data_IF_562647697384
#
_entry.id   IF_562647697384
#
_cell.length_a   1.000
_cell.length_b   1.000
_cell.length_c   1.000
_cell.angle_alpha   90.00
_cell.angle_beta   90.00
_cell.angle_gamma   90.00
#
_symmetry.space_group_name_H-M   'P 1'
#
loop_
_entity.id
_entity.type
_entity.pdbx_description
1 polymer ?
#
# COMPACT_ATOMS: atom_id res chain seq x y z
N UNK A 1 -8.74 -4.56 -12.26
CA UNK A 1 -7.80 -3.54 -11.90
C UNK A 1 -7.51 -4.33 -10.25
N UNK A 2 -6.55 -4.14 -9.82
CA UNK A 2 -6.40 -4.99 -8.08
C UNK A 2 -5.37 -3.87 -7.83
N UNK A 3 -5.10 -3.22 -6.30
CA UNK A 3 -4.29 -2.40 -6.09
C UNK A 3 -4.12 -3.20 -4.53
N UNK A 4 -2.55 -3.04 -4.44
CA UNK A 4 -1.97 -3.34 -3.11
C UNK A 4 -1.26 -2.17 -2.32
N UNK A 5 -1.67 -2.34 -1.39
CA UNK A 5 -1.85 -0.70 -0.75
C UNK A 5 -1.48 -0.62 0.77
N UNK A 6 -0.50 0.49 1.23
CA UNK A 6 -0.02 0.58 2.28
C UNK A 6 -0.41 1.45 2.90
N UNK A 7 -1.08 1.61 3.87
CA UNK A 7 -1.43 2.82 5.03
C UNK A 7 -0.62 3.30 5.84
N UNK A 8 -0.44 4.38 6.27
CA UNK A 8 0.54 4.69 7.87
C UNK A 8 -0.68 5.27 8.65
N UNK A 9 -0.51 4.99 9.71
CA UNK A 9 -1.68 5.72 10.73
C UNK A 9 -0.75 7.13 11.21
N UNK A 10 -1.29 8.17 11.11
CA UNK A 10 -0.65 9.43 11.76
C UNK A 10 0.05 8.83 13.50
N UNK A 11 -1.15 8.76 13.79
CA UNK A 11 -1.72 8.81 15.22
C UNK A 11 -0.76 7.74 15.50
N UNK A 12 -0.74 6.64 15.29
CA UNK A 12 -0.12 5.40 15.88
C UNK A 12 1.51 4.78 15.23
N UNK A 13 2.01 5.92 13.92
CA UNK A 13 2.87 5.44 13.37
C UNK A 13 2.55 3.67 12.86
N UNK A 14 1.61 3.16 12.78
CA UNK A 14 1.22 1.40 12.57
C UNK A 14 1.24 1.45 11.22
N UNK A 15 1.82 0.85 10.33
CA UNK A 15 1.29 0.66 9.10
C UNK A 15 0.33 -0.65 8.60
N UNK A 16 -0.34 -0.97 7.75
CA UNK A 16 -1.20 -1.29 7.36
C UNK A 16 -1.38 -1.41 5.76
N UNK A 17 -1.43 -3.05 5.72
CA UNK A 17 -0.73 -3.28 4.26
C UNK A 17 -2.38 -3.89 3.82
N UNK A 18 -2.53 -3.93 2.57
CA UNK A 18 -3.94 -4.82 2.27
C UNK A 18 -3.93 -4.76 0.82
N UNK A 19 -4.67 -5.33 -0.27
CA UNK A 19 -5.10 -5.15 -0.98
C UNK A 19 -6.43 -5.02 -1.37
N UNK A 20 -6.59 -3.92 -2.57
CA UNK A 20 -8.38 -3.79 -2.88
C UNK A 20 -9.12 -3.62 -4.83
N UNK A 21 -10.35 -3.57 -4.85
CA UNK A 21 -10.28 -3.03 -6.13
C UNK A 21 -10.49 -2.01 -6.65
N UNK A 22 -10.83 -0.84 -4.92
CA UNK A 22 -11.05 0.36 -5.46
C UNK A 22 -10.49 1.06 -3.81
N UNK A 23 -9.04 1.81 -4.15
CA UNK A 23 -8.35 2.40 -3.13
C UNK A 23 -9.08 3.48 -2.09
N UNK A 24 -9.72 4.45 -3.40
CA UNK A 24 -10.44 5.76 -2.40
C UNK A 24 -11.64 5.35 -1.84
N UNK A 25 -12.54 4.08 -1.72
CA UNK A 25 -13.10 3.92 -1.18
C UNK A 25 -12.77 3.28 0.13
N UNK A 26 -11.67 2.23 -0.37
CA UNK A 26 -11.06 1.35 1.06
C UNK A 26 -10.29 2.61 2.23
N UNK A 27 -10.09 3.47 1.69
CA UNK A 27 -9.58 4.52 2.39
C UNK A 27 -10.53 5.08 3.36
N UNK A 28 -11.53 5.98 2.71
CA UNK A 28 -12.41 6.38 3.43
C UNK A 28 -13.55 5.46 4.19
N UNK A 29 -13.71 3.64 4.13
CA UNK A 29 -13.72 3.14 5.24
C UNK A 29 -12.49 3.29 6.40
N UNK A 30 -11.64 3.02 5.93
CA UNK A 30 -10.66 3.24 7.11
C UNK A 30 -10.72 4.05 7.93
N UNK A 31 -10.75 5.60 7.29
CA UNK A 31 -11.16 6.97 7.82
C UNK A 31 -12.74 7.14 8.53
N UNK A 32 -13.58 6.19 8.38
CA UNK A 32 -15.04 6.69 8.63
C UNK A 32 -14.84 5.74 10.15
N UNK A 33 -13.78 4.58 10.51
CA UNK A 33 -13.71 4.06 11.71
C UNK A 33 -14.57 2.48 11.40
N UNK A 34 -15.29 2.39 9.81
CA UNK A 34 -15.70 1.01 9.65
C UNK A 34 -15.29 -0.47 10.18
N UNK A 35 -13.94 -0.40 10.29
CA UNK A 35 -12.97 -0.72 10.32
C UNK A 35 -12.52 -1.42 11.65
N UNK A 36 -12.84 -2.41 12.34
CA UNK A 36 -12.51 -2.76 14.36
C UNK A 36 -10.92 -2.60 14.17
N UNK A 37 -10.34 -2.86 13.32
CA UNK A 37 -9.12 -2.95 13.60
C UNK A 37 -7.97 -1.95 13.12
N UNK A 38 -8.75 -1.38 12.10
CA UNK A 38 -8.21 0.28 11.79
C UNK A 38 -8.82 1.48 12.53
N UNK A 39 -9.45 0.93 13.33
CA UNK A 39 -10.40 2.53 13.79
C UNK A 39 -9.43 3.40 14.89
N UNK A 40 -8.86 2.61 15.69
CA UNK A 40 -8.22 3.40 16.35
C UNK A 40 -6.42 3.75 16.23
N UNK A 41 -6.41 3.93 15.04
CA UNK A 41 -5.15 4.12 13.95
C UNK A 41 -5.54 5.43 13.02
N UNK A 42 -6.61 5.89 13.22
CA UNK A 42 -7.21 6.79 12.44
C UNK A 42 -6.33 8.74 13.22
N UNK A 43 -6.13 9.22 11.78
CA UNK A 43 -6.11 9.66 10.51
C UNK A 43 -5.24 8.51 9.86
N UNK A 44 -5.49 7.43 8.77
CA UNK A 44 -4.77 6.58 7.96
C UNK A 44 -4.45 7.57 6.68
N UNK A 45 -2.85 8.01 6.41
CA UNK A 45 -2.80 8.08 5.03
C UNK A 45 -2.07 7.05 3.94
N UNK A 46 -2.35 6.87 2.57
CA UNK A 46 -2.09 6.54 1.80
C UNK A 46 -0.35 6.42 1.53
N UNK A 47 0.34 5.56 1.55
CA UNK A 47 1.93 6.43 1.44
C UNK A 47 2.13 5.34 0.51
N UNK A 48 1.34 4.11 -0.04
CA UNK A 48 1.99 4.17 -1.25
C UNK A 48 1.16 3.01 -1.53
N UNK A 49 0.94 2.53 -3.24
CA UNK A 49 0.21 1.90 -3.42
C UNK A 49 0.65 1.18 -5.08
N UNK A 50 0.07 -0.22 -5.25
CA UNK A 50 0.95 -0.25 -6.60
C UNK A 50 -0.58 -1.39 -7.15
N UNK A 51 -0.62 -1.27 -8.35
CA UNK A 51 -1.88 -1.70 -9.59
C UNK A 51 -1.22 -2.88 -10.34
N UNK A 52 -2.17 -4.01 -10.30
CA UNK A 52 -2.04 -5.34 -10.68
C UNK A 52 -3.34 -5.46 -11.68
N UNK A 53 -3.20 -6.43 -12.29
CA UNK A 53 -4.19 -6.78 -13.70
C UNK A 53 -5.32 -7.94 -12.85
N UNK A 54 -4.41 -8.84 -12.20
CA UNK A 54 -5.40 -9.63 -11.90
C UNK A 54 -5.54 -10.10 -9.90
N UNK A 55 -6.09 -10.64 -9.90
CA UNK A 55 -5.72 -10.37 -7.88
C UNK A 55 -5.16 -12.13 -7.62
N UNK A 56 -4.90 -12.20 -7.87
CA UNK A 56 -3.87 -13.48 -8.18
C UNK A 56 -2.71 -12.62 -7.80
N UNK A 57 -2.38 -11.68 -8.80
CA UNK A 57 -0.58 -11.14 -8.73
C UNK A 57 -0.85 -10.09 -7.45
N UNK A 58 -2.17 -9.14 -7.01
CA UNK A 58 -2.12 -8.78 -5.77
C UNK A 58 -1.95 -9.71 -4.61
N UNK A 59 -2.19 -10.70 -4.45
CA UNK A 59 -2.52 -11.34 -3.36
C UNK A 59 -0.69 -12.11 -2.96
N UNK A 60 -0.62 -12.29 -4.12
CA UNK A 60 1.11 -12.67 -4.03
C UNK A 60 1.99 -11.16 -3.57
N UNK A 61 1.55 -10.45 -4.03
CA UNK A 61 2.14 -9.36 -3.51
C UNK A 61 1.90 -8.70 -2.24
N UNK A 62 1.08 -8.80 -1.62
CA UNK A 62 0.64 -8.56 -0.34
C UNK A 62 1.20 -9.62 0.07
N UNK A 63 1.08 -11.13 0.29
CA UNK A 63 1.74 -11.36 1.16
C UNK A 63 3.08 -11.54 1.22
N UNK A 64 4.21 -10.58 0.10
CA UNK A 64 5.19 -10.54 0.15
C UNK A 64 5.49 -9.53 0.76
N UNK A 65 4.69 -8.87 0.85
CA UNK A 65 4.73 -7.68 1.62
C UNK A 65 4.71 -7.41 2.81
N UNK A 66 4.01 -8.83 3.47
CA UNK A 66 3.04 -9.48 5.17
C UNK A 66 4.49 -10.18 4.90
N UNK A 67 5.24 -10.67 4.31
CA UNK A 67 6.49 -11.84 4.96
C UNK A 67 7.78 -10.69 4.83
N UNK A 68 7.91 -9.62 4.16
CA UNK A 68 9.23 -9.65 3.93
C UNK A 68 9.10 -8.40 5.15
N UNK A 69 8.34 -7.51 5.97
CA UNK A 69 7.73 -6.18 6.48
C UNK A 69 6.92 -6.84 7.77
N UNK A 70 6.81 -7.69 8.02
CA UNK A 70 6.14 -7.54 9.63
C UNK A 70 7.30 -7.49 10.41
N UNK A 71 7.40 -6.30 10.99
CA UNK A 71 8.21 -6.31 12.15
C UNK A 71 9.02 -4.70 12.11
N UNK A 72 9.80 -4.69 10.59
CA UNK A 72 9.87 -3.39 10.28
C UNK A 72 8.81 -2.36 10.24
N UNK A 73 9.14 -1.35 10.66
CA UNK A 73 8.50 0.17 9.97
C UNK A 73 8.68 0.26 9.09
N UNK A 74 7.47 0.23 8.17
CA UNK A 74 7.65 0.56 6.80
C UNK A 74 7.99 2.06 6.42
N UNK A 75 9.36 2.51 6.58
CA UNK A 75 9.91 3.39 6.13
C UNK A 75 10.02 3.64 4.57
N UNK A 76 9.19 3.12 3.47
CA UNK A 76 9.35 3.16 2.06
C UNK A 76 9.50 4.32 1.64
N UNK A 77 11.00 4.43 1.37
CA UNK A 77 11.41 5.68 1.16
C UNK A 77 10.74 6.41 -0.31
N UNK A 78 10.44 7.66 -0.02
CA UNK A 78 9.44 8.47 -1.05
C UNK A 78 10.25 8.72 -2.40
N UNK A 79 11.78 7.51 -2.56
CA UNK A 79 12.13 8.25 -4.10
C UNK A 79 12.64 6.80 -4.27
N UNK A 80 12.37 6.11 -5.34
CA UNK A 80 13.73 5.35 -6.50
C UNK A 80 12.57 4.96 -7.44
N UNK A 81 11.62 5.43 -8.18
CA UNK A 81 11.52 4.87 -9.06
C UNK A 81 11.00 5.88 -10.29
N UNK A 82 12.52 5.52 -10.79
CA UNK A 82 12.63 7.24 -11.80
C UNK A 82 14.03 7.20 -12.43
N UNK A 83 14.14 5.48 -12.75
CA UNK A 83 15.16 4.94 -13.35
C UNK A 83 15.38 3.86 -13.94
N UNK A 84 14.29 3.44 -14.75
CA UNK A 84 14.25 2.13 -15.77
C UNK A 84 13.97 2.60 -17.36
N UNK A 85 12.89 3.73 -17.52
CA UNK A 85 12.89 3.72 -18.82
C UNK A 85 12.83 4.95 -19.40
N UNK A 86 14.14 5.39 -19.56
CA UNK A 86 14.90 6.06 -20.78
C UNK A 86 16.69 5.86 -20.94
N UNK A 87 16.98 4.55 -21.30
CA UNK A 87 17.54 4.84 -22.44
C UNK A 87 17.59 3.27 -23.12
N UNK A 88 16.47 3.16 -23.88
CA UNK A 88 17.15 1.71 -24.90
C UNK A 88 15.98 2.12 -26.10
N UNK A 89 17.09 3.43 -26.99
CA UNK A 89 16.32 3.78 -28.22
C UNK A 89 16.72 5.13 -28.33
N UNK A 90 18.03 5.03 -28.83
CA UNK A 90 18.34 6.10 -30.38
C UNK A 90 19.19 5.79 -30.53
N UNK A 91 19.42 4.47 -31.62
CA UNK A 91 20.76 4.82 -32.58
C UNK A 91 22.33 4.53 -32.12
#
# INVERSE_FOLDING_TARGET
>A
MYHVYVLKSEKTGRSYIGHTKDLNKRLEEHNSGKSRSTRHGRPWHLVYYETFSTRQEAMKREMFYKHEYTGVAIILQPRLFLLTCVTHSLV
#
